data_IF_287552662327
#
_entry.id   IF_287552662327
#
_cell.length_a   1.000
_cell.length_b   1.000
_cell.length_c   1.000
_cell.angle_alpha   90.00
_cell.angle_beta   90.00
_cell.angle_gamma   90.00
#
_symmetry.space_group_name_H-M   'P 1'
#
loop_
_entity.id
_entity.type
_entity.pdbx_description
1 polymer ?
#
# COMPACT_ATOMS: atom_id res chain seq x y z
N UNK A 1 -2.01 -0.47 -14.81
CA UNK A 1 -1.13 -0.89 -15.68
C UNK A 1 -1.41 -0.53 -17.36
N UNK A 2 -2.82 -0.51 -17.13
CA UNK A 2 -3.53 -0.24 -18.49
C UNK A 2 -3.03 1.13 -18.94
N UNK A 3 -3.01 2.04 -18.24
CA UNK A 3 -2.80 3.08 -18.47
C UNK A 3 -1.58 3.16 -19.33
N UNK A 4 -0.70 2.70 -18.51
CA UNK A 4 1.18 3.21 -18.82
C UNK A 4 1.32 2.64 -19.99
N UNK A 5 0.28 1.23 -20.49
CA UNK A 5 0.74 0.70 -21.77
C UNK A 5 -0.67 1.07 -23.02
N UNK A 6 -1.81 1.16 -22.67
CA UNK A 6 -2.15 1.23 -23.82
C UNK A 6 -2.82 2.89 -24.32
N UNK A 7 -2.46 3.61 -23.00
CA UNK A 7 -3.18 5.37 -23.42
C UNK A 7 -1.54 5.79 -24.30
N UNK A 8 -1.96 5.98 -25.59
CA UNK A 8 -1.53 6.82 -26.35
C UNK A 8 -1.40 7.92 -25.76
N UNK A 9 0.41 8.25 -26.15
CA UNK A 9 0.62 9.57 -25.31
C UNK A 9 1.00 9.84 -23.80
N UNK A 10 0.51 8.27 -23.06
CA UNK A 10 1.06 8.70 -22.05
C UNK A 10 2.33 8.40 -21.88
N UNK A 11 3.30 9.75 -20.86
CA UNK A 11 4.48 9.78 -20.84
C UNK A 11 4.65 10.03 -18.89
N UNK A 12 6.23 9.23 -18.64
CA UNK A 12 6.41 9.36 -17.62
C UNK A 12 7.46 10.18 -17.54
N UNK A 13 7.79 11.05 -18.81
CA UNK A 13 8.84 11.44 -18.97
C UNK A 13 9.23 12.96 -18.21
N UNK A 14 8.15 13.36 -17.77
CA UNK A 14 8.07 14.80 -16.50
C UNK A 14 8.10 14.05 -14.87
N UNK A 15 8.58 12.74 -14.89
CA UNK A 15 7.98 12.13 -13.54
C UNK A 15 9.13 12.71 -12.71
N UNK A 16 8.92 13.52 -11.67
CA UNK A 16 9.90 14.22 -10.90
C UNK A 16 10.06 13.51 -9.13
N UNK A 17 9.05 12.84 -8.94
CA UNK A 17 8.64 12.65 -8.13
C UNK A 17 7.98 11.25 -8.17
N UNK A 18 8.79 9.79 -7.25
CA UNK A 18 7.30 8.87 -6.92
C UNK A 18 7.68 8.52 -5.61
N UNK A 19 5.64 8.50 -5.18
CA UNK A 19 5.46 8.47 -4.03
C UNK A 19 5.22 6.80 -3.62
N UNK A 20 5.19 6.19 -2.95
CA UNK A 20 4.83 5.21 -2.81
C UNK A 20 4.60 4.59 -1.29
N UNK A 21 2.98 4.66 -1.22
CA UNK A 21 2.45 4.60 -0.35
C UNK A 21 1.70 3.15 0.59
N UNK A 22 1.90 2.85 1.90
CA UNK A 22 1.69 1.30 2.33
C UNK A 22 2.35 0.66 1.61
N UNK A 23 3.98 1.09 1.20
CA UNK A 23 4.79 -0.30 0.72
C UNK A 23 4.92 -1.41 1.04
N UNK A 24 4.45 -1.98 2.48
CA UNK A 24 5.06 -3.16 3.19
C UNK A 24 3.11 -3.76 2.88
N UNK A 25 2.24 -3.01 2.18
CA UNK A 25 1.35 -4.31 1.54
C UNK A 25 1.05 -4.53 0.08
N UNK A 26 2.07 -3.83 -0.29
CA UNK A 26 2.18 -3.80 -1.88
C UNK A 26 3.65 -4.85 -1.96
N UNK A 27 4.24 -4.57 -0.63
CA UNK A 27 5.50 -5.98 -0.85
C UNK A 27 4.69 -7.37 -0.79
N UNK A 28 4.11 -7.31 0.13
CA UNK A 28 3.26 -8.53 0.22
C UNK A 28 2.49 -9.24 -0.69
N UNK A 29 1.58 -8.58 -1.33
CA UNK A 29 0.98 -8.80 -2.34
C UNK A 29 1.29 -8.75 -3.90
N UNK A 30 1.57 -9.60 -5.04
CA UNK A 30 1.76 -9.43 -6.07
C UNK A 30 1.68 -8.50 -7.03
N UNK A 31 1.57 -7.26 -6.41
CA UNK A 31 1.49 -5.85 -7.20
C UNK A 31 2.79 -5.73 -7.68
N UNK A 32 3.95 -6.86 -7.93
CA UNK A 32 4.80 -6.30 -8.07
C UNK A 32 5.20 -6.00 -9.64
N UNK A 33 4.40 -6.31 -10.52
CA UNK A 33 4.89 -6.12 -11.90
C UNK A 33 4.81 -4.32 -12.42
N UNK A 34 4.27 -3.82 -11.48
CA UNK A 34 4.00 -2.56 -11.87
C UNK A 34 5.08 -1.29 -11.57
N UNK A 35 5.67 -1.86 -10.29
CA UNK A 35 6.90 -1.11 -10.10
C UNK A 35 7.86 -0.99 -10.98
N UNK A 36 8.51 -2.16 -10.95
CA UNK A 36 9.73 -2.57 -11.88
C UNK A 36 9.52 -2.03 -13.35
N UNK A 37 8.07 -2.32 -13.33
CA UNK A 37 8.26 -1.54 -14.96
C UNK A 37 8.06 -0.12 -15.02
N UNK A 38 7.59 0.87 -14.10
CA UNK A 38 8.02 2.22 -13.98
C UNK A 38 9.37 2.78 -13.82
N UNK A 39 10.07 1.59 -12.94
CA UNK A 39 11.24 1.78 -12.70
C UNK A 39 11.96 1.62 -13.76
N UNK A 40 11.90 0.56 -14.79
CA UNK A 40 13.03 0.14 -15.74
C UNK A 40 12.50 1.48 -17.21
N UNK A 41 11.18 1.98 -17.09
CA UNK A 41 11.00 3.08 -17.54
C UNK A 41 11.72 4.34 -17.56
N UNK A 42 11.54 4.43 -15.93
CA UNK A 42 12.70 5.75 -15.10
C UNK A 42 14.28 5.55 -15.33
N UNK A 43 14.39 4.62 -15.95
CA UNK A 43 15.87 4.79 -16.23
C UNK A 43 16.86 4.24 -16.75
N UNK A 44 17.42 5.38 -16.60
CA UNK A 44 18.47 5.97 -18.34
C UNK A 44 19.27 5.20 -18.83
N UNK A 45 18.96 4.41 -20.09
CA UNK A 45 19.72 3.81 -20.49
C UNK A 45 21.05 4.48 -21.53
N UNK A 46 22.35 4.35 -20.94
CA UNK A 46 23.36 4.94 -21.39
C UNK A 46 23.49 4.27 -22.55
N UNK A 47 22.95 4.59 -23.84
CA UNK A 47 23.61 4.97 -25.53
C UNK A 47 24.82 4.66 -25.89
N UNK A 48 25.77 5.01 -24.59
CA UNK A 48 26.91 5.06 -24.98
C UNK A 48 28.18 4.28 -24.68
N UNK A 49 27.40 3.23 -23.91
CA UNK A 49 28.70 1.93 -23.30
C UNK A 49 28.91 1.13 -24.10
N UNK A 50 28.37 0.85 -25.35
CA UNK A 50 28.86 -0.17 -25.83
C UNK A 50 29.10 -0.11 -27.37
N UNK A 51 30.57 -0.20 -27.62
CA UNK A 51 31.07 -0.25 -28.90
C UNK A 51 31.00 -0.73 -29.51
N UNK A 52 30.01 -1.02 -30.76
CA UNK A 52 29.60 -1.95 -31.75
C UNK A 52 29.24 -3.26 -31.48
N UNK A 53 27.70 -3.36 -31.93
CA UNK A 53 27.47 -4.34 -32.53
C UNK A 53 26.24 -3.52 -32.85
N UNK A 54 26.47 -3.46 -34.24
CA UNK A 54 25.16 -3.08 -35.56
C UNK A 54 24.46 -4.27 -35.76
N UNK A 55 23.42 -4.02 -35.07
CA UNK A 55 22.00 -5.43 -34.62
C UNK A 55 20.59 -4.61 -34.50
N UNK A 56 20.23 -4.63 -35.88
CA UNK A 56 19.09 -4.03 -35.95
C UNK A 56 18.05 -4.55 -35.18
N UNK A 57 17.71 -3.96 -33.66
CA UNK A 57 16.41 -4.14 -33.39
C UNK A 57 15.56 -3.13 -33.45
N UNK A 58 13.79 -3.24 -33.81
CA UNK A 58 13.03 -2.62 -34.35
C UNK A 58 12.62 -1.84 -33.19
N UNK A 59 12.88 -0.34 -33.64
CA UNK A 59 12.41 0.04 -32.61
C UNK A 59 11.17 0.08 -31.92
N UNK A 60 11.22 -0.39 -30.67
CA UNK A 60 10.28 -0.78 -30.06
C UNK A 60 9.67 0.97 -29.37
N UNK A 61 8.62 1.50 -29.74
CA UNK A 61 7.72 2.65 -29.50
C UNK A 61 7.63 2.24 -27.49
N UNK A 62 7.92 3.02 -27.21
CA UNK A 62 8.31 3.04 -25.33
C UNK A 62 9.53 3.35 -25.01
N UNK A 63 10.22 3.83 -25.27
CA UNK A 63 11.23 4.37 -24.25
C UNK A 63 10.90 5.81 -23.62
N UNK A 64 10.30 5.92 -22.62
CA UNK A 64 9.76 6.90 -21.73
C UNK A 64 11.31 7.90 -21.20
N UNK A 65 11.90 8.56 -22.05
CA UNK A 65 13.40 9.29 -21.26
C UNK A 65 12.55 10.18 -20.35
N UNK A 66 13.19 10.31 -19.14
CA UNK A 66 12.88 11.58 -18.31
C UNK A 66 13.62 12.88 -18.58
N UNK A 67 12.84 13.99 -19.00
CA UNK A 67 13.42 15.59 -19.25
C UNK A 67 14.32 15.76 -18.24
N UNK A 68 14.71 15.39 -16.95
CA UNK A 68 15.03 15.57 -16.27
C UNK A 68 16.65 14.79 -16.52
N UNK A 69 17.29 14.84 -17.06
CA UNK A 69 18.79 13.37 -17.96
C UNK A 69 19.37 13.19 -16.73
N UNK A 70 19.73 14.67 -16.02
CA UNK A 70 21.11 14.26 -15.10
C UNK A 70 20.61 15.46 -13.98
N UNK A 71 20.98 15.45 -12.86
CA UNK A 71 21.62 16.57 -11.48
C UNK A 71 22.97 15.88 -11.16
N UNK A 72 23.64 16.89 -11.62
CA UNK A 72 24.59 16.96 -10.24
C UNK A 72 24.55 17.38 -9.17
N UNK A 73 23.98 16.07 -8.21
CA UNK A 73 24.37 16.38 -6.48
C UNK A 73 25.41 17.55 -6.14
N UNK A 74 25.21 18.59 -5.58
CA UNK A 74 26.16 19.14 -5.03
C UNK A 74 27.02 18.44 -4.15
N UNK A 75 27.94 18.04 -4.39
CA UNK A 75 29.34 16.91 -3.65
C UNK A 75 29.74 16.26 -4.01
N UNK A 76 29.26 15.31 -5.27
CA UNK A 76 29.36 14.51 -5.98
C UNK A 76 30.08 14.58 -7.44
N UNK A 77 31.43 14.31 -7.14
CA UNK A 77 32.01 15.01 -9.18
C UNK A 77 32.13 13.34 -9.76
N UNK A 78 31.01 13.27 -11.02
CA UNK A 78 31.65 12.57 -12.05
C UNK A 78 30.73 10.99 -12.38
N UNK A 79 29.37 11.06 -11.81
CA UNK A 79 28.29 10.22 -12.01
C UNK A 79 26.63 11.09 -12.41
N UNK A 80 26.36 11.24 -13.31
CA UNK A 80 25.18 11.26 -13.51
C UNK A 80 23.59 10.87 -12.93
N UNK A 81 23.20 11.13 -11.91
CA UNK A 81 21.88 10.49 -11.55
C UNK A 81 20.78 10.99 -11.71
N UNK A 82 20.31 9.62 -11.81
CA UNK A 82 18.33 10.09 -11.99
C UNK A 82 18.14 10.83 -11.35
N UNK A 83 17.12 11.66 -11.46
CA UNK A 83 16.68 13.18 -10.99
C UNK A 83 15.12 12.45 -10.20
N UNK A 84 15.11 11.83 -10.45
CA UNK A 84 13.94 11.13 -9.57
C UNK A 84 13.86 10.55 -8.18
N UNK A 85 13.25 11.59 -7.44
CA UNK A 85 12.74 11.46 -5.86
C UNK A 85 12.26 10.34 -5.45
N UNK A 86 12.62 9.23 -5.20
CA UNK A 86 11.60 8.58 -4.71
C UNK A 86 11.42 8.26 -3.17
N UNK A 87 9.99 8.40 -2.59
CA UNK A 87 9.29 8.73 -1.62
C UNK A 87 8.90 7.01 -1.04
N UNK A 88 9.00 6.17 0.20
CA UNK A 88 8.78 5.04 0.28
C UNK A 88 7.63 5.95 2.02
N UNK A 89 6.47 5.23 1.63
CA UNK A 89 5.71 5.43 3.19
C UNK A 89 5.41 3.82 3.18
N UNK A 90 5.54 3.84 4.55
CA UNK A 90 4.94 2.67 5.19
C UNK A 90 4.82 2.37 7.00
N UNK A 91 3.68 2.07 7.05
CA UNK A 91 3.07 2.12 8.30
C UNK A 91 4.05 1.11 8.79
N UNK A 92 4.38 -0.21 8.21
CA UNK A 92 5.06 -1.50 8.92
C UNK A 92 5.53 -1.96 7.76
N UNK A 93 6.97 -1.03 7.89
CA UNK A 93 8.33 -1.48 6.84
C UNK A 93 8.70 -3.33 7.70
N UNK A 94 8.80 -3.88 6.85
CA UNK A 94 9.52 -5.48 5.93
C UNK A 94 10.91 -4.98 6.20
N UNK A 95 11.40 -6.46 7.49
CA UNK A 95 12.89 -6.23 7.20
C UNK A 95 13.82 -6.74 6.46
N UNK A 96 12.82 -7.94 5.16
CA UNK A 96 13.67 -8.76 4.68
C UNK A 96 14.45 -7.67 3.67
N UNK A 97 15.18 -7.92 3.40
CA UNK A 97 16.42 -7.10 2.34
C UNK A 97 15.93 -6.98 0.73
N UNK A 98 15.26 -8.47 0.57
CA UNK A 98 15.09 -9.01 -0.69
C UNK A 98 13.84 -8.29 -1.07
N UNK A 99 12.85 -7.79 -0.40
CA UNK A 99 11.54 -7.15 -0.25
C UNK A 99 11.96 -6.16 -0.71
N UNK A 100 12.85 -4.99 -0.04
CA UNK A 100 13.46 -3.81 0.26
C UNK A 100 14.44 -3.62 -1.37
N UNK A 101 15.07 -3.97 -1.59
CA UNK A 101 15.79 -4.23 -3.01
C UNK A 101 15.00 -3.93 -3.91
N UNK A 102 13.58 -4.33 -3.99
CA UNK A 102 12.68 -4.11 -5.29
C UNK A 102 12.73 -2.76 -5.58
N UNK A 103 12.47 -1.63 -4.30
CA UNK A 103 12.37 -0.63 -4.19
C UNK A 103 13.36 0.38 -5.10
N UNK A 104 14.71 -0.60 -5.29
CA UNK A 104 15.55 0.63 -5.94
C UNK A 104 16.17 1.98 -5.91
N UNK A 105 16.08 1.67 -4.30
CA UNK A 105 16.33 3.39 -3.83
C UNK A 105 17.73 3.55 -4.13
N UNK A 106 17.66 4.83 -4.47
CA UNK A 106 19.29 5.61 -4.33
C UNK A 106 19.75 6.00 -2.80
N UNK A 107 20.65 6.06 -2.32
CA UNK A 107 21.18 6.63 -0.97
C UNK A 107 19.37 6.44 -0.31
N UNK A 108 19.02 5.57 0.03
CA UNK A 108 18.32 5.81 1.20
C UNK A 108 18.01 6.46 2.48
N UNK A 109 17.48 8.10 2.71
CA UNK A 109 17.64 8.39 4.20
C UNK A 109 16.64 7.70 4.71
N UNK A 110 16.78 6.62 5.90
CA UNK A 110 15.58 5.78 6.78
C UNK A 110 15.34 6.40 7.91
N UNK A 111 14.06 7.33 7.89
CA UNK A 111 13.31 7.44 8.61
C UNK A 111 12.35 6.84 9.53
N UNK A 112 12.64 6.51 11.15
CA UNK A 112 11.91 5.87 12.16
C UNK A 112 11.36 6.76 13.24
N UNK A 113 9.95 6.67 12.92
CA UNK A 113 9.64 6.98 14.68
C UNK A 113 9.67 5.87 15.69
N UNK A 114 10.81 5.61 16.63
CA UNK A 114 10.91 4.98 17.46
C UNK A 114 11.17 3.76 17.33
N UNK A 115 11.42 3.02 18.95
CA UNK A 115 12.15 1.66 18.96
C UNK A 115 10.96 0.15 18.61
N UNK A 116 10.09 0.41 18.99
CA UNK A 116 8.99 -0.71 19.40
C UNK A 116 7.70 -0.42 18.45
N UNK A 117 7.58 -1.03 17.14
CA UNK A 117 6.31 -1.00 16.54
C UNK A 117 5.48 -1.71 16.80
N UNK A 118 5.25 -3.09 17.29
CA UNK A 118 4.61 -3.82 17.19
C UNK A 118 4.25 -4.86 18.50
N UNK A 119 3.99 -4.17 19.78
CA UNK A 119 4.11 -4.62 20.93
C UNK A 119 3.23 -4.71 21.58
N UNK A 120 2.08 -5.58 20.93
CA UNK A 120 0.73 -6.07 21.96
C UNK A 120 1.00 -5.47 22.94
N UNK A 121 0.15 -4.38 23.97
CA UNK A 121 -0.06 -4.42 25.15
C UNK A 121 0.26 -5.42 26.25
N UNK A 122 1.29 -5.40 27.22
CA UNK A 122 0.68 -6.72 27.91
C UNK A 122 -0.60 -6.61 29.04
N UNK A 123 -0.91 -6.27 28.78
CA UNK A 123 -2.93 -6.58 29.23
C UNK A 123 -3.66 -7.08 28.37
N UNK A 124 -2.89 -6.93 27.38
CA UNK A 124 -4.03 -7.43 26.60
C UNK A 124 -4.54 -8.61 26.57
N UNK A 125 -5.69 -8.91 26.99
CA UNK A 125 -6.38 -10.58 26.89
C UNK A 125 -6.51 -10.89 25.52
N UNK A 126 -6.45 -12.25 24.66
CA UNK A 126 -7.24 -12.68 24.07
C UNK A 126 -8.43 -14.09 23.89
N UNK A 127 -9.49 -13.69 23.44
CA UNK A 127 -9.82 -15.07 23.95
C UNK A 127 -10.54 -15.40 22.20
N UNK A 128 -11.35 -16.84 22.44
CA UNK A 128 -11.40 -17.65 21.03
C UNK A 128 -12.58 -18.28 21.48
N UNK A 129 -13.89 -18.25 20.48
CA UNK A 129 -15.04 -18.63 20.93
C UNK A 129 -15.35 -19.63 19.63
N UNK A 130 -15.11 -20.70 19.86
CA UNK A 130 -15.75 -22.05 18.41
C UNK A 130 -17.18 -22.04 18.81
N UNK A 131 -17.78 -21.73 17.10
CA UNK A 131 -19.09 -21.86 16.96
C UNK A 131 -19.35 -22.26 15.55
N UNK A 132 -20.39 -23.37 15.57
CA UNK A 132 -21.00 -22.73 13.98
C UNK A 132 -21.24 -21.71 13.00
N UNK A 133 -20.93 -21.46 12.10
CA UNK A 133 -21.40 -19.87 11.21
C UNK A 133 -22.18 -19.34 11.61
N UNK A 134 -23.46 -20.31 11.48
CA UNK A 134 -24.64 -20.13 11.66
C UNK A 134 -25.21 -19.13 12.50
N UNK A 135 -24.63 -19.23 13.73
CA UNK A 135 -24.53 -18.85 15.15
C UNK A 135 -23.65 -17.92 15.77
N UNK A 136 -22.66 -17.71 14.68
CA UNK A 136 -22.13 -16.48 14.49
C UNK A 136 -22.58 -14.81 15.52
N UNK A 137 -23.69 -14.17 14.87
CA UNK A 137 -24.63 -13.45 15.37
C UNK A 137 -25.22 -12.97 16.33
N UNK A 138 -25.50 -14.61 17.03
CA UNK A 138 -26.34 -14.54 17.97
C UNK A 138 -25.11 -15.26 19.36
N UNK A 139 -23.96 -15.47 19.27
CA UNK A 139 -23.35 -15.35 20.02
C UNK A 139 -22.20 -13.58 20.36
N UNK A 140 -22.25 -13.42 19.34
CA UNK A 140 -21.84 -12.35 19.33
C UNK A 140 -23.03 -10.65 19.66
N UNK A 141 -24.18 -11.24 20.23
CA UNK A 141 -25.20 -10.21 20.44
C UNK A 141 -25.24 -11.07 22.58
N UNK A 142 -24.66 -11.82 22.37
CA UNK A 142 -24.60 -12.58 24.03
C UNK A 142 -23.54 -11.89 24.81
N UNK A 143 -22.68 -11.82 23.52
CA UNK A 143 -20.66 -11.08 24.07
C UNK A 143 -21.43 -9.72 24.16
N UNK A 144 -21.96 -8.93 23.03
CA UNK A 144 -22.59 -7.47 23.45
C UNK A 144 -23.00 -7.10 24.74
N UNK A 145 -24.18 -7.76 24.85
CA UNK A 145 -24.89 -7.93 26.43
C UNK A 145 -24.21 -7.85 27.11
N UNK A 146 -23.17 -9.02 27.60
CA UNK A 146 -21.92 -8.98 28.50
C UNK A 146 -21.33 -8.07 28.84
N UNK A 147 -20.46 -7.33 27.69
CA UNK A 147 -19.94 -6.39 27.81
C UNK A 147 -21.01 -4.94 28.49
N UNK A 148 -22.19 -5.13 28.81
CA UNK A 148 -22.53 -3.83 29.36
C UNK A 148 -22.47 -2.49 29.09
N UNK A 149 -22.43 -2.53 27.31
CA UNK A 149 -22.24 -0.98 26.58
C UNK A 149 -20.72 -0.46 26.64
N UNK A 150 -19.65 -1.47 27.29
CA UNK A 150 -18.24 -0.83 26.66
C UNK A 150 -18.11 -0.75 25.10
N UNK A 151 -17.21 0.32 24.45
CA UNK A 151 -16.77 0.26 23.31
C UNK A 151 -16.44 -0.03 22.74
N UNK A 152 -17.06 -1.23 21.72
CA UNK A 152 -16.84 -2.06 21.32
C UNK A 152 -16.63 -2.03 19.48
N UNK A 153 -15.58 -2.56 19.00
CA UNK A 153 -15.07 -2.31 17.49
C UNK A 153 -15.18 -4.37 16.73
N UNK A 154 -16.34 -4.31 15.76
CA UNK A 154 -16.80 -5.26 15.46
C UNK A 154 -16.01 -5.31 13.77
N UNK A 155 -15.38 -6.37 13.78
CA UNK A 155 -14.75 -6.33 12.48
C UNK A 155 -15.10 -7.49 11.40
N UNK A 156 -15.94 -7.55 10.41
CA UNK A 156 -16.50 -8.00 9.47
C UNK A 156 -14.93 -8.69 8.22
N UNK A 157 -15.89 -9.53 7.33
CA UNK A 157 -14.40 -9.64 6.12
C UNK A 157 -15.21 -8.56 4.72
N UNK A 158 -16.07 -8.13 4.95
CA UNK A 158 -16.42 -7.71 3.97
C UNK A 158 -17.68 -6.42 4.13
N UNK A 159 -17.64 -4.99 3.67
CA UNK A 159 -18.68 -4.20 3.25
C UNK A 159 -20.27 -4.79 3.67
N UNK A 160 -20.73 -5.51 2.78
CA UNK A 160 -21.92 -6.21 2.43
C UNK A 160 -22.05 -6.92 4.33
N UNK A 161 -21.16 -7.09 4.25
CA UNK A 161 -21.34 -8.17 5.62
C UNK A 161 -21.24 -7.47 6.75
N UNK A 162 -20.82 -6.28 6.86
CA UNK A 162 -21.09 -4.85 7.74
C UNK A 162 -22.17 -4.54 7.63
N UNK A 163 -22.60 -4.06 6.77
CA UNK A 163 -24.14 -3.66 6.62
C UNK A 163 -25.17 -4.64 7.05
N UNK A 164 -24.89 -5.82 6.89
CA UNK A 164 -26.16 -7.05 6.75
C UNK A 164 -25.80 -7.30 8.69
N UNK A 165 -25.18 -6.70 9.05
CA UNK A 165 -24.58 -7.13 10.32
C UNK A 165 -25.17 -6.16 11.45
N UNK A 166 -24.77 -5.09 11.10
CA UNK A 166 -25.32 -3.17 11.37
C UNK A 166 -27.28 -3.60 11.44
N UNK A 167 -27.44 -3.62 10.56
CA UNK A 167 -28.89 -4.05 9.99
C UNK A 167 -29.18 -4.99 11.16
N UNK A 168 -28.83 -6.23 11.21
CA UNK A 168 -29.79 -7.08 12.10
C UNK A 168 -29.50 -6.92 13.34
N UNK A 169 -28.53 -6.19 13.66
CA UNK A 169 -28.34 -5.91 15.57
C UNK A 169 -28.82 -4.74 15.89
N UNK A 170 -29.15 -3.75 14.74
CA UNK A 170 -30.41 -2.91 14.86
C UNK A 170 -31.58 -2.75 15.05
N UNK A 171 -31.95 -4.22 14.53
CA UNK A 171 -33.51 -4.90 14.86
C UNK A 171 -33.39 -5.99 16.13
N UNK A 172 -32.01 -6.32 16.78
CA UNK A 172 -32.55 -6.33 18.37
C UNK A 172 -32.85 -5.35 19.38
N UNK A 173 -34.17 -5.67 19.23
CA UNK A 173 -34.78 -4.41 20.40
C UNK A 173 -34.23 -4.34 22.26
N UNK A 174 -33.28 -5.96 22.21
CA UNK A 174 -33.26 -6.50 23.85
C UNK A 174 -31.39 -5.41 24.36
N UNK A 175 -30.98 -4.94 23.10
CA UNK A 175 -29.67 -4.62 22.69
C UNK A 175 -29.31 -2.90 23.19
N UNK A 176 -29.71 -2.74 24.09
CA UNK A 176 -28.86 -1.24 24.66
C UNK A 176 -28.33 -0.57 24.28
N UNK A 177 -27.54 -0.47 23.45
CA UNK A 177 -26.25 -0.54 22.80
C UNK A 177 -26.71 0.29 21.39
N UNK A 178 -25.70 1.33 21.31
CA UNK A 178 -26.22 2.32 19.89
C UNK A 178 -24.90 1.69 19.21
N UNK A 179 -25.65 1.02 17.71
CA UNK A 179 -24.39 0.18 17.02
C UNK A 179 -24.87 1.08 15.52
N UNK A 180 -23.59 1.68 15.18
CA UNK A 180 -23.08 2.26 13.79
C UNK A 180 -22.29 1.34 13.07
N UNK A 181 -22.48 1.44 11.74
CA UNK A 181 -21.59 0.85 10.96
C UNK A 181 -20.49 2.03 10.51
N UNK A 182 -19.48 1.28 10.03
CA UNK A 182 -18.02 2.18 9.61
C UNK A 182 -17.64 1.58 8.22
N UNK A 183 -17.77 1.80 7.19
CA UNK A 183 -17.35 1.10 5.91
C UNK A 183 -17.02 1.96 4.94
N UNK A 184 -16.53 1.54 3.86
CA UNK A 184 -16.01 2.05 2.03
C UNK A 184 -17.31 2.85 1.89
N UNK A 185 -19.10 1.96 1.94
CA UNK A 185 -19.70 2.78 1.14
C UNK A 185 -20.45 4.31 2.11
N UNK A 186 -19.81 4.52 3.33
CA UNK A 186 -20.09 5.78 4.15
C UNK A 186 -19.75 6.93 3.20
N UNK A 187 -20.28 8.40 3.00
CA UNK A 187 -19.75 8.87 2.88
C UNK A 187 -18.74 9.28 3.78
N UNK A 188 -17.64 10.07 2.83
CA UNK A 188 -16.22 11.05 4.06
C UNK A 188 -16.89 11.76 5.34
N UNK A 189 -17.63 12.17 5.08
CA UNK A 189 -18.59 13.16 6.18
C UNK A 189 -19.30 12.44 7.18
N UNK A 190 -19.52 11.06 6.87
CA UNK A 190 -20.46 10.40 7.70
C UNK A 190 -18.94 9.73 8.50
N UNK A 191 -17.89 9.42 8.39
CA UNK A 191 -16.69 8.77 8.65
C UNK A 191 -15.76 9.53 9.70
N UNK A 192 -15.72 10.96 9.56
CA UNK A 192 -15.15 12.24 10.28
C UNK A 192 -16.10 12.33 11.38
#
# INVERSE_FOLDING_TARGET
MDHITTTKGFTLEHLCYLVVDETDRMLREAYQSWLPTVLNLTRIYDENLMPGVNNFLPFASGSLKTIRRCGVERGFKGKSYPRLVKMVLSATLTQDPSKLAQLDLHHPLFLTTGQRRYQLPEKLESYKLICASKLKPLYLVAVLQHLGGEKCIVFTSSVESTHRLCTLLNFFGDLKVKIKEYSGLQRQSVRR
#
